data_IF_553605243643
#
_entry.id   IF_553605243643
#
_cell.length_a   1.000
_cell.length_b   1.000
_cell.length_c   1.000
_cell.angle_alpha   90.00
_cell.angle_beta   90.00
_cell.angle_gamma   90.00
#
_symmetry.space_group_name_H-M   'P 1'
#
loop_
_entity.id
_entity.type
_entity.pdbx_description
1 polymer ?
#
# COMPACT_ATOMS: atom_id res chain seq x y z
N UNK A 1 3.82 -1.02 18.63
CA UNK A 1 3.26 -2.18 18.56
C UNK A 1 2.96 -2.05 17.13
N UNK A 2 2.14 -0.98 16.18
CA UNK A 2 1.50 -1.05 14.80
C UNK A 2 2.72 -1.13 14.13
N UNK A 3 3.87 -1.14 14.19
CA UNK A 3 5.02 -1.24 12.66
C UNK A 3 5.60 -2.91 12.87
N UNK A 4 5.40 -3.47 14.16
CA UNK A 4 5.91 -5.11 13.90
C UNK A 4 4.65 -5.59 13.56
N UNK A 5 3.43 -5.41 14.00
CA UNK A 5 2.02 -5.73 12.97
C UNK A 5 1.94 -5.48 11.13
N UNK A 6 2.65 -4.42 10.65
CA UNK A 6 2.57 -3.85 9.40
C UNK A 6 3.90 -4.74 8.67
N UNK A 7 5.00 -5.25 9.30
CA UNK A 7 5.98 -5.97 9.30
C UNK A 7 5.84 -7.42 8.85
N UNK A 8 4.58 -7.84 10.08
CA UNK A 8 4.09 -9.38 9.78
C UNK A 8 2.95 -9.38 8.75
N UNK A 9 2.05 -8.25 8.27
CA UNK A 9 1.18 -8.39 7.61
C UNK A 9 2.21 -8.56 5.98
N UNK A 10 3.13 -7.42 5.69
CA UNK A 10 3.89 -7.27 4.65
C UNK A 10 4.76 -8.55 4.56
N UNK A 11 5.26 -8.95 5.48
CA UNK A 11 6.23 -10.37 5.30
C UNK A 11 5.31 -11.53 5.10
N UNK A 12 4.14 -11.62 5.53
CA UNK A 12 2.70 -12.37 4.77
C UNK A 12 2.55 -12.67 3.69
N UNK A 13 2.00 -10.89 2.91
CA UNK A 13 2.45 -11.05 1.41
C UNK A 13 2.97 -11.25 0.91
N UNK A 14 4.39 -11.16 1.48
CA UNK A 14 5.71 -11.58 0.22
C UNK A 14 6.06 -13.04 0.25
N UNK A 15 5.90 -13.66 1.19
CA UNK A 15 5.70 -14.98 1.25
C UNK A 15 4.76 -15.52 0.35
N UNK A 16 3.34 -14.89 0.43
CA UNK A 16 2.55 -15.60 -0.45
C UNK A 16 2.76 -15.51 -2.33
N UNK A 17 3.57 -14.15 -2.35
CA UNK A 17 3.59 -14.03 -3.83
C UNK A 17 5.22 -14.72 -4.02
N UNK A 18 5.88 -15.36 -3.28
CA UNK A 18 7.00 -15.60 -3.64
C UNK A 18 6.72 -17.23 -3.99
N UNK A 19 5.75 -17.74 -3.16
CA UNK A 19 5.68 -19.39 -2.93
C UNK A 19 4.44 -19.70 -4.14
N UNK A 20 3.39 -18.37 -4.47
CA UNK A 20 3.10 -18.51 -5.52
C UNK A 20 3.47 -18.73 -7.26
N UNK A 21 4.51 -17.75 -7.10
CA UNK A 21 5.44 -17.32 -7.87
C UNK A 21 3.80 -16.05 -8.69
N UNK A 22 3.47 -15.55 -7.72
CA UNK A 22 2.78 -14.13 -8.35
C UNK A 22 3.27 -12.88 -7.93
N UNK A 23 4.09 -12.22 -9.45
CA UNK A 23 4.38 -11.27 -9.91
C UNK A 23 3.69 -9.82 -8.84
N UNK A 24 4.07 -9.77 -7.74
CA UNK A 24 3.94 -8.67 -6.59
C UNK A 24 4.44 -7.57 -6.40
N UNK A 25 4.51 -6.43 -5.93
CA UNK A 25 4.91 -5.30 -5.78
C UNK A 25 5.81 -5.15 -4.46
N UNK A 26 4.83 -6.16 -3.26
CA UNK A 26 5.90 -6.63 -1.84
C UNK A 26 7.17 -7.21 -2.20
N UNK A 27 6.91 -8.42 -3.29
CA UNK A 27 8.38 -9.17 -3.54
C UNK A 27 9.41 -7.85 -4.09
N UNK A 28 8.55 -7.07 -5.08
CA UNK A 28 9.80 -6.67 -5.65
C UNK A 28 10.27 -5.53 -5.13
N UNK A 29 9.65 -5.14 -4.28
CA UNK A 29 9.97 -3.94 -2.92
C UNK A 29 11.33 -4.60 -2.05
N UNK A 30 11.35 -5.74 -1.77
CA UNK A 30 11.74 -6.65 -1.23
C UNK A 30 13.11 -7.28 -2.19
N UNK A 31 12.96 -7.43 -2.90
CA UNK A 31 14.43 -7.64 -4.36
C UNK A 31 15.04 -6.90 -4.30
N UNK A 32 14.47 -5.05 -4.55
CA UNK A 32 14.62 -4.41 -5.08
C UNK A 32 15.80 -3.44 -3.61
N UNK A 33 15.28 -3.58 -2.77
CA UNK A 33 16.27 -3.33 -1.28
C UNK A 33 17.42 -3.83 -1.28
N UNK A 34 17.13 -5.53 -0.96
CA UNK A 34 18.20 -6.45 -1.32
C UNK A 34 19.46 -6.11 -2.39
N UNK A 35 18.82 -6.11 -3.66
CA UNK A 35 20.10 -5.83 -4.56
C UNK A 35 20.45 -3.78 -4.93
N UNK A 36 19.76 -3.38 -3.75
CA UNK A 36 20.24 -1.91 -3.65
C UNK A 36 19.82 -1.20 -4.94
N UNK A 37 18.88 -1.49 -5.24
CA UNK A 37 18.07 -0.64 -6.80
C UNK A 37 17.16 0.68 -5.99
N UNK A 38 17.78 1.59 -5.64
CA UNK A 38 17.11 2.78 -5.61
C UNK A 38 15.99 3.58 -5.93
N UNK A 39 16.32 3.72 -7.42
CA UNK A 39 15.29 3.91 -8.26
C UNK A 39 14.27 3.12 -8.51
N UNK A 40 14.11 1.83 -8.60
CA UNK A 40 12.71 1.17 -8.43
C UNK A 40 12.13 1.18 -7.02
N UNK A 41 12.85 1.43 -6.02
CA UNK A 41 12.42 1.69 -4.25
C UNK A 41 11.23 2.99 -4.22
N UNK A 42 12.17 3.96 -4.98
CA UNK A 42 11.40 5.04 -5.35
C UNK A 42 10.19 5.11 -5.74
N UNK A 43 10.35 4.27 -7.27
CA UNK A 43 9.03 4.18 -8.20
C UNK A 43 8.18 3.13 -7.42
N UNK A 44 8.12 2.49 -6.59
CA UNK A 44 6.95 1.58 -5.72
C UNK A 44 6.94 2.20 -4.49
N UNK A 45 7.56 3.05 -3.87
CA UNK A 45 6.84 4.00 -2.75
C UNK A 45 6.32 5.22 -3.08
N UNK A 46 6.37 5.66 -4.21
CA UNK A 46 5.39 6.75 -5.59
C UNK A 46 4.30 5.88 -5.56
N UNK A 47 4.49 4.62 -5.85
CA UNK A 47 2.95 4.16 -6.61
C UNK A 47 2.53 3.90 -5.08
N UNK A 48 3.03 3.37 -4.00
CA UNK A 48 1.90 3.08 -3.01
C UNK A 48 1.54 4.02 -2.09
N UNK A 49 2.46 5.51 -2.67
CA UNK A 49 1.88 6.45 -1.79
C UNK A 49 0.60 7.14 -2.71
N UNK A 50 0.65 6.98 -3.60
CA UNK A 50 -0.23 7.25 -4.65
C UNK A 50 -1.52 6.43 -4.80
N UNK A 51 -1.45 5.54 -4.03
CA UNK A 51 -2.81 4.16 -4.22
C UNK A 51 -3.32 4.66 -2.69
N UNK A 52 -2.65 4.93 -1.80
CA UNK A 52 -3.09 5.27 -0.34
C UNK A 52 -3.70 6.64 -0.15
N UNK A 53 -3.42 7.70 -1.34
CA UNK A 53 -4.62 9.03 -1.82
C UNK A 53 -5.43 8.53 -2.15
N UNK A 54 -5.22 7.76 -3.28
CA UNK A 54 -6.55 7.25 -3.93
C UNK A 54 -7.64 6.69 -3.32
N UNK A 55 -7.07 5.88 -2.56
CA UNK A 55 -8.16 4.86 -1.60
C UNK A 55 -8.54 6.31 -0.55
N UNK A 56 -7.75 6.94 0.10
CA UNK A 56 -8.16 7.70 1.29
C UNK A 56 -9.39 8.68 0.39
N UNK A 57 -9.21 9.37 -0.99
CA UNK A 57 -10.24 10.36 -1.64
C UNK A 57 -11.23 9.33 -2.14
N UNK A 58 -11.38 8.30 -2.53
CA UNK A 58 -12.49 7.24 -2.43
C UNK A 58 -13.16 7.48 -1.04
N UNK A 59 -12.90 7.06 0.06
CA UNK A 59 -13.43 6.89 1.20
C UNK A 59 -13.53 8.72 1.48
N UNK A 60 -13.41 9.30 1.49
CA UNK A 60 -13.62 10.91 1.54
C UNK A 60 -14.98 10.90 0.54
N UNK A 61 -14.86 10.53 -0.71
CA UNK A 61 -16.14 10.73 -1.61
C UNK A 61 -17.23 9.92 -0.84
N UNK A 62 -17.20 8.79 -0.96
CA UNK A 62 -17.76 8.14 -0.28
C UNK A 62 -18.82 8.62 0.86
N UNK A 63 -17.96 8.76 2.02
CA UNK A 63 -18.56 9.39 3.13
C UNK A 63 -19.26 10.88 2.60
N UNK A 64 -18.68 11.61 2.02
CA UNK A 64 -19.38 12.64 1.72
C UNK A 64 -20.90 12.22 0.64
N UNK A 65 -20.59 11.21 0.13
CA UNK A 65 -22.17 10.58 -0.74
C UNK A 65 -23.13 9.90 0.24
N UNK A 66 -22.38 9.17 1.10
CA UNK A 66 -23.25 8.66 1.99
C UNK A 66 -23.54 9.01 3.36
N UNK A 67 -23.21 10.71 3.61
CA UNK A 67 -23.62 11.42 5.08
C UNK A 67 -23.84 12.55 4.26
N UNK A 68 -25.47 12.77 3.92
CA UNK A 68 -26.29 13.75 3.70
C UNK A 68 -26.12 15.10 4.72
N UNK A 69 -25.74 14.32 5.99
CA UNK A 69 -25.74 15.30 7.55
C UNK A 69 -24.19 16.75 7.62
N UNK A 70 -23.63 16.69 6.36
CA UNK A 70 -22.61 17.28 6.65
C UNK A 70 -23.37 18.69 5.87
N UNK A 71 -24.70 18.92 5.93
CA UNK A 71 -25.29 20.21 5.59
C UNK A 71 -25.43 20.84 6.82
N UNK A 72 -24.05 22.33 6.78
CA UNK A 72 -24.13 22.97 7.68
C UNK A 72 -25.22 23.74 8.51
N UNK A 73 -25.07 23.79 9.48
CA UNK A 73 -25.64 24.88 10.19
C UNK A 73 -24.68 26.03 10.03
#
# INVERSE_FOLDING_TARGET
>A
MMGLQFGFLLGGSIVVEKVFNWPGLGRLLVDSVEMRDYPVIQAEILLFSLEFILINLVVDVLYAAINPAIRYK
#
